data_IF_667532163720
#
_entry.id   IF_667532163720
#
_cell.length_a   1.000
_cell.length_b   1.000
_cell.length_c   1.000
_cell.angle_alpha   90.00
_cell.angle_beta   90.00
_cell.angle_gamma   90.00
#
_symmetry.space_group_name_H-M   'P 1'
#
loop_
_entity.id
_entity.type
_entity.pdbx_description
1 polymer ?
#
# COMPACT_ATOMS: atom_id res chain seq x y z
N UNK A 1 22.19 10.55 -23.72
CA UNK A 1 21.00 11.16 -22.98
C UNK A 1 20.35 9.97 -23.26
N UNK A 2 19.87 8.90 -22.39
CA UNK A 2 18.42 7.76 -22.94
C UNK A 2 17.58 8.59 -22.28
N UNK A 3 16.49 9.21 -23.23
CA UNK A 3 15.37 9.90 -22.49
C UNK A 3 14.55 8.95 -21.44
N UNK A 4 14.19 9.02 -20.84
CA UNK A 4 13.29 8.32 -19.59
C UNK A 4 11.84 8.65 -20.48
N UNK A 5 11.48 7.24 -20.94
CA UNK A 5 10.16 6.98 -21.04
C UNK A 5 9.39 6.23 -20.62
N UNK A 6 9.15 6.64 -19.04
CA UNK A 6 8.60 5.83 -17.89
C UNK A 6 6.88 5.87 -18.49
N UNK A 7 6.35 6.64 -18.70
CA UNK A 7 4.95 6.93 -19.27
C UNK A 7 4.68 5.53 -20.55
N UNK A 8 5.47 5.50 -21.23
CA UNK A 8 5.40 4.47 -22.60
C UNK A 8 5.51 2.92 -21.94
N UNK A 9 6.56 2.83 -20.88
CA UNK A 9 6.84 1.43 -20.28
C UNK A 9 5.49 1.25 -19.33
N UNK A 10 5.01 1.92 -18.58
CA UNK A 10 4.10 1.88 -17.95
C UNK A 10 2.71 1.78 -19.03
N UNK A 11 2.75 2.18 -20.11
CA UNK A 11 1.51 1.84 -20.88
C UNK A 11 1.74 0.42 -21.22
N UNK A 12 2.61 -0.12 -21.70
CA UNK A 12 2.97 -1.80 -21.91
C UNK A 12 3.26 -2.26 -21.30
N UNK A 13 3.06 -2.04 -20.04
CA UNK A 13 3.18 -3.01 -18.90
C UNK A 13 1.83 -2.99 -18.58
N UNK A 14 1.31 -2.37 -18.75
CA UNK A 14 -0.30 -2.58 -18.46
C UNK A 14 -1.28 -3.25 -19.46
N UNK A 15 -1.02 -3.55 -20.74
CA UNK A 15 -1.32 -4.40 -21.84
C UNK A 15 -1.09 -5.89 -21.50
N UNK A 16 -0.16 -5.56 -20.48
CA UNK A 16 0.59 -7.39 -20.32
C UNK A 16 -0.13 -7.66 -19.33
N UNK A 17 -0.79 -7.21 -18.46
CA UNK A 17 -1.69 -7.38 -17.14
C UNK A 17 -2.43 -7.51 -17.43
N UNK A 18 -3.50 -7.10 -18.51
CA UNK A 18 -4.78 -7.30 -19.13
C UNK A 18 -5.14 -8.79 -19.57
N UNK A 19 -3.95 -9.16 -20.10
CA UNK A 19 -4.19 -10.62 -20.57
C UNK A 19 -4.13 -11.98 -19.52
N UNK A 20 -3.07 -11.38 -18.79
CA UNK A 20 -2.85 -12.74 -17.82
C UNK A 20 -3.68 -12.82 -16.38
N UNK A 21 -4.36 -11.81 -16.23
CA UNK A 21 -5.09 -11.49 -14.91
C UNK A 21 -6.83 -12.09 -14.75
N UNK A 22 -6.97 -11.97 -15.88
CA UNK A 22 -9.00 -12.34 -16.05
C UNK A 22 -8.87 -13.52 -15.55
N UNK A 23 -8.74 -15.45 -15.32
CA UNK A 23 -9.32 -16.24 -14.96
C UNK A 23 -8.95 -16.73 -13.81
N UNK A 24 -7.76 -16.29 -12.89
CA UNK A 24 -7.48 -16.88 -11.79
C UNK A 24 -7.29 -16.21 -10.14
N UNK A 25 -8.00 -14.90 -10.16
CA UNK A 25 -7.89 -14.16 -9.08
C UNK A 25 -9.26 -14.43 -7.63
N UNK A 26 -9.70 -15.74 -7.66
CA UNK A 26 -10.52 -15.77 -7.05
C UNK A 26 -10.76 -16.93 -6.34
N UNK A 27 -9.44 -17.59 -6.57
CA UNK A 27 -9.41 -19.00 -5.34
C UNK A 27 -8.88 -18.33 -4.23
N UNK A 28 -9.48 -19.20 -3.23
CA UNK A 28 -8.81 -18.74 -1.87
C UNK A 28 -7.68 -19.21 -1.52
N UNK A 29 -6.86 -19.71 -2.55
CA UNK A 29 -4.68 -20.06 -1.87
C UNK A 29 -4.06 -18.97 -2.79
N UNK A 30 -5.04 -18.06 -3.05
CA UNK A 30 -3.85 -16.72 -3.73
C UNK A 30 -3.54 -16.19 -2.06
N UNK A 31 -1.88 -15.49 -1.87
CA UNK A 31 -1.34 -14.86 -1.05
C UNK A 31 -1.02 -13.66 -1.79
N UNK A 32 -1.38 -12.81 -0.98
CA UNK A 32 -1.21 -10.75 -1.95
C UNK A 32 -0.02 -10.43 -1.07
N UNK A 33 0.72 -9.97 -1.48
CA UNK A 33 2.18 -9.02 -1.01
C UNK A 33 1.44 -7.35 -0.92
N UNK A 34 1.35 -6.68 0.10
CA UNK A 34 0.73 -5.21 -0.34
C UNK A 34 1.80 -4.37 0.35
N UNK A 35 1.66 -3.36 -0.53
CA UNK A 35 2.74 -1.79 -0.56
C UNK A 35 1.82 -1.18 0.58
N UNK A 36 2.10 -1.25 2.09
CA UNK A 36 1.35 -0.66 2.59
C UNK A 36 1.42 1.05 2.43
N UNK A 37 2.49 1.57 2.27
CA UNK A 37 2.15 3.22 1.58
C UNK A 37 1.21 3.58 0.18
N UNK A 38 1.30 2.54 -0.45
CA UNK A 38 0.50 3.04 -1.48
C UNK A 38 -0.90 3.09 -0.98
N UNK A 39 -1.66 1.63 -0.14
CA UNK A 39 -2.62 1.64 0.46
C UNK A 39 -3.15 2.95 1.52
N UNK A 40 -2.40 2.88 1.99
CA UNK A 40 -2.65 4.63 2.76
C UNK A 40 -3.25 5.84 1.96
N UNK A 41 -2.62 6.37 1.07
CA UNK A 41 -2.72 6.64 0.28
C UNK A 41 -4.05 6.96 -1.02
N UNK A 42 -4.52 5.58 -0.57
CA UNK A 42 -6.03 5.06 -1.42
C UNK A 42 -6.90 5.21 -0.34
N UNK A 43 -6.90 4.44 0.41
CA UNK A 43 -7.86 4.27 1.52
C UNK A 43 -8.65 5.80 1.81
N UNK A 44 -9.87 5.44 2.11
CA UNK A 44 -10.80 7.09 2.61
C UNK A 44 -11.31 7.60 3.23
N UNK A 45 -10.67 8.57 4.11
CA UNK A 45 -10.60 9.21 5.51
C UNK A 45 -11.57 9.84 5.95
N UNK A 46 -12.81 9.64 6.25
CA UNK A 46 -13.81 10.79 6.66
C UNK A 46 -13.50 12.07 7.80
N UNK A 47 -13.44 12.92 7.46
CA UNK A 47 -13.22 13.71 8.81
C UNK A 47 -14.17 13.34 10.26
N UNK A 48 -13.31 13.84 11.54
CA UNK A 48 -14.66 13.96 12.54
C UNK A 48 -14.31 12.33 12.77
N UNK A 49 -13.56 11.19 12.35
CA UNK A 49 -13.39 10.12 12.64
C UNK A 49 -12.24 9.86 13.44
N UNK A 50 -11.96 9.19 14.38
CA UNK A 50 -10.52 8.68 15.51
C UNK A 50 -9.64 7.86 14.44
N UNK A 51 -8.67 8.32 15.21
CA UNK A 51 -7.36 7.51 14.30
C UNK A 51 -7.43 5.71 14.22
N UNK A 52 -8.51 5.04 15.49
CA UNK A 52 -8.45 3.87 15.84
C UNK A 52 -9.65 3.44 14.76
N UNK A 53 -10.57 4.27 14.90
CA UNK A 53 -11.56 3.99 13.09
C UNK A 53 -11.17 3.85 11.85
N UNK A 54 -10.27 5.18 11.72
CA UNK A 54 -9.51 4.55 10.38
C UNK A 54 -8.94 3.55 10.08
N UNK A 55 -7.86 3.37 11.33
CA UNK A 55 -7.06 2.01 11.45
C UNK A 55 -7.82 0.88 11.18
N UNK A 56 -9.25 0.86 11.56
CA UNK A 56 -10.06 -0.63 11.47
C UNK A 56 -10.76 -0.24 10.13
N UNK A 57 -11.10 0.46 9.43
CA UNK A 57 -11.21 1.17 8.02
C UNK A 57 -9.96 0.13 7.47
N UNK A 58 -9.08 0.69 7.42
CA UNK A 58 -7.87 -0.34 6.61
C UNK A 58 -8.03 -1.66 6.60
N UNK A 59 -8.18 -1.68 8.37
CA UNK A 59 -8.01 -3.43 8.33
C UNK A 59 -9.16 -4.04 7.56
N UNK A 60 -10.33 -3.71 7.87
CA UNK A 60 -11.72 -4.19 6.90
C UNK A 60 -11.43 -4.23 5.56
N UNK A 61 -10.59 -3.12 4.62
CA UNK A 61 -10.22 -2.60 3.61
C UNK A 61 -9.11 -4.20 3.23
N UNK A 62 -8.65 -4.27 3.82
CA UNK A 62 -7.46 -5.61 3.72
C UNK A 62 -8.20 -7.21 3.58
N UNK A 63 -8.99 -7.16 4.83
CA UNK A 63 -9.75 -8.44 5.14
C UNK A 63 -10.31 -8.91 4.15
N UNK A 64 -11.36 -7.55 3.76
CA UNK A 64 -12.97 -7.99 2.83
C UNK A 64 -12.25 -8.18 1.56
N UNK A 65 -10.71 -7.31 0.90
CA UNK A 65 -10.22 -7.90 -0.48
C UNK A 65 -8.99 -8.67 -0.66
N UNK A 66 -8.61 -9.51 0.42
CA UNK A 66 -7.57 -10.46 0.39
C UNK A 66 -7.58 -11.64 1.26
N UNK A 67 -7.98 -12.52 1.27
CA UNK A 67 -8.57 -14.06 2.04
C UNK A 67 -6.81 -13.92 2.92
N UNK A 68 -5.51 -13.96 2.12
CA UNK A 68 -4.40 -14.21 2.83
C UNK A 68 -3.44 -13.00 2.21
N UNK A 69 -2.86 -12.10 3.33
CA UNK A 69 -2.25 -11.07 2.71
C UNK A 69 -0.89 -10.82 3.96
N UNK A 70 -0.05 -10.11 3.02
CA UNK A 70 1.20 -9.97 3.92
C UNK A 70 1.39 -8.16 3.84
N UNK A 71 1.43 -7.43 4.84
CA UNK A 71 1.11 -5.84 4.16
C UNK A 71 3.11 -5.39 4.85
N UNK A 72 3.29 -3.92 3.86
CA UNK A 72 5.01 -4.32 4.01
C UNK A 72 5.26 -2.81 4.11
N UNK A 73 4.94 -1.90 5.41
CA UNK A 73 5.46 -0.74 6.01
C UNK A 73 6.80 -0.33 5.59
N UNK A 74 6.61 0.94 5.20
CA UNK A 74 7.96 1.51 5.53
C UNK A 74 8.07 1.83 7.10
N UNK A 75 9.60 1.90 7.04
CA UNK A 75 9.51 2.25 8.89
C UNK A 75 9.63 3.85 9.45
N UNK A 76 9.55 4.98 8.19
CA UNK A 76 9.85 6.24 8.42
C UNK A 76 10.83 6.28 9.32
N UNK A 77 12.14 6.39 8.64
CA UNK A 77 13.24 6.33 9.31
C UNK A 77 13.53 7.53 10.00
N UNK A 78 14.06 7.81 11.34
CA UNK A 78 14.21 9.14 12.62
C UNK A 78 15.24 9.78 11.62
N UNK A 79 15.85 9.63 10.13
CA UNK A 79 16.84 10.37 9.74
C UNK A 79 16.44 10.31 8.26
N UNK A 80 16.79 12.07 8.12
CA UNK A 80 16.80 11.64 6.41
C UNK A 80 17.50 10.59 5.54
N UNK A 81 16.60 10.19 4.54
CA UNK A 81 16.70 9.39 3.51
C UNK A 81 16.99 10.03 2.35
N UNK A 82 18.32 9.91 1.53
CA UNK A 82 18.50 10.52 0.28
C UNK A 82 16.90 10.39 -0.49
N UNK A 83 15.71 9.30 -0.46
CA UNK A 83 14.35 9.94 -0.34
C UNK A 83 13.64 10.97 0.28
N UNK A 84 14.04 11.30 0.85
CA UNK A 84 13.63 12.51 1.85
C UNK A 84 13.88 14.13 1.03
N UNK A 85 14.34 14.28 -0.28
CA UNK A 85 14.72 15.53 -1.01
C UNK A 85 13.42 14.99 -2.03
N UNK A 86 13.50 13.78 -2.13
CA UNK A 86 12.16 13.44 -3.02
C UNK A 86 10.50 13.52 -2.97
N UNK A 87 10.71 13.24 -1.72
CA UNK A 87 9.69 13.56 -1.04
C UNK A 87 8.87 15.36 -1.03
N UNK A 88 9.67 15.87 -0.12
CA UNK A 88 10.19 16.91 0.02
C UNK A 88 9.40 18.05 -1.12
N UNK A 89 9.69 17.84 -2.60
CA UNK A 89 9.00 18.73 -3.33
C UNK A 89 7.32 18.19 -3.09
N UNK A 90 6.77 17.34 -2.49
CA UNK A 90 5.47 17.31 -2.07
C UNK A 90 4.27 17.93 -1.36
N UNK A 91 5.69 18.66 -0.13
CA UNK A 91 4.81 18.94 1.26
C UNK A 91 5.52 20.13 1.36
N UNK A 92 4.64 21.27 0.63
CA UNK A 92 4.69 22.77 1.28
C UNK A 92 4.63 22.91 2.54
N UNK A 93 3.51 22.01 3.25
CA UNK A 93 2.82 22.51 4.35
C UNK A 93 2.79 21.50 5.33
N UNK A 94 3.91 21.23 6.41
CA UNK A 94 3.66 20.25 7.49
C UNK A 94 2.51 20.57 8.60
N UNK A 95 2.18 19.55 8.60
CA UNK A 95 1.19 19.22 10.05
C UNK A 95 1.86 19.90 11.27
N UNK A 96 1.68 20.60 12.06
CA UNK A 96 2.38 19.86 13.68
C UNK A 96 2.56 18.95 14.17
N UNK A 97 3.87 18.86 15.20
CA UNK A 97 3.89 17.78 15.57
C UNK A 97 3.45 17.49 17.05
N UNK A 98 2.24 16.59 16.57
CA UNK A 98 1.67 15.92 18.48
C UNK A 98 1.54 14.65 18.05
N UNK A 99 1.35 13.78 19.19
CA UNK A 99 1.98 12.65 18.97
C UNK A 99 0.27 12.33 18.70
N UNK A 100 -0.45 11.18 17.96
CA UNK A 100 -1.48 10.92 17.99
C UNK A 100 -1.84 9.79 18.85
N UNK A 101 -2.89 9.95 20.02
CA UNK A 101 -3.55 8.97 20.46
C UNK A 101 -5.26 7.90 19.07
N UNK A 102 -4.82 6.68 20.09
CA UNK A 102 -6.29 5.87 19.02
C UNK A 102 -7.47 6.60 19.40
N UNK A 103 -7.53 7.33 19.99
CA UNK A 103 -8.99 7.71 20.01
C UNK A 103 -8.83 9.36 20.27
N UNK A 104 -7.92 9.94 19.31
CA UNK A 104 -7.94 11.58 18.86
C UNK A 104 -8.55 11.60 17.53
N UNK A 105 -9.50 12.46 17.46
CA UNK A 105 -10.16 12.55 16.10
C UNK A 105 -9.08 13.15 14.92
N UNK A 106 -9.30 12.87 13.85
CA UNK A 106 -8.38 13.53 12.59
C UNK A 106 -9.10 14.60 12.16
N UNK A 107 -8.43 16.07 13.10
CA UNK A 107 -8.70 17.44 12.82
C UNK A 107 -8.14 17.87 11.47
N UNK A 108 -7.50 17.10 10.29
CA UNK A 108 -6.60 17.90 9.38
C UNK A 108 -7.06 16.79 8.29
N UNK A 109 -6.68 17.55 7.03
CA UNK A 109 -6.78 16.13 6.14
C UNK A 109 -6.22 15.29 5.82
N UNK A 110 -6.50 14.18 5.22
CA UNK A 110 -5.48 12.82 4.78
C UNK A 110 -4.50 13.44 4.50
N UNK A 111 -4.27 14.60 3.59
CA UNK A 111 -3.23 14.62 3.05
C UNK A 111 -1.80 15.26 3.58
N UNK A 112 -2.45 16.54 4.41
CA UNK A 112 -1.94 17.33 5.58
C UNK A 112 -1.20 16.50 6.50
N UNK A 113 -2.05 15.31 6.87
CA UNK A 113 -1.76 14.46 8.15
C UNK A 113 -0.43 13.05 7.53
N UNK A 114 -0.49 12.20 6.20
CA UNK A 114 0.05 11.80 5.31
C UNK A 114 1.53 12.92 4.88
N UNK A 115 1.83 14.52 4.91
CA UNK A 115 2.86 14.74 4.72
C UNK A 115 3.97 14.80 5.87
N UNK A 116 3.08 14.62 7.20
CA UNK A 116 4.40 14.59 8.51
C UNK A 116 4.61 12.77 8.73
N UNK A 117 5.79 12.95 8.52
CA UNK A 117 6.49 11.73 8.83
C UNK A 117 6.38 10.94 10.33
N UNK A 118 6.36 11.73 11.07
CA UNK A 118 6.08 11.33 12.77
C UNK A 118 5.08 10.90 12.75
N UNK A 119 3.96 11.36 12.29
CA UNK A 119 2.31 11.06 12.44
C UNK A 119 1.97 9.75 11.93
N UNK A 120 2.78 9.46 10.01
CA UNK A 120 2.36 8.56 9.97
C UNK A 120 2.68 7.42 10.43
N UNK A 121 4.54 7.57 10.91
CA UNK A 121 5.13 6.58 11.60
C UNK A 121 4.35 6.21 13.05
N UNK A 122 3.41 7.06 13.45
CA UNK A 122 2.79 6.63 14.87
C UNK A 122 1.40 6.13 14.32
N UNK A 123 1.08 6.36 13.75
CA UNK A 123 -0.20 5.61 12.41
C UNK A 123 -0.40 4.44 12.10
N UNK A 124 0.98 4.04 11.21
CA UNK A 124 1.67 2.98 10.94
C UNK A 124 1.60 1.96 12.03
N UNK A 125 2.16 2.18 13.33
CA UNK A 125 2.34 1.31 13.96
C UNK A 125 1.09 1.27 14.88
N UNK A 126 -0.31 1.82 15.25
CA UNK A 126 -1.46 1.68 15.34
C UNK A 126 -1.98 0.44 14.20
N UNK A 127 -2.16 0.46 13.08
CA UNK A 127 -2.47 -0.01 12.29
C UNK A 127 -1.80 -1.27 12.27
N UNK A 128 -0.63 -1.32 12.25
CA UNK A 128 0.18 -2.43 11.97
C UNK A 128 -0.35 -3.60 13.18
N UNK A 129 -0.29 -2.91 14.31
CA UNK A 129 -1.09 -3.65 15.67
C UNK A 129 -2.48 -4.17 15.48
N UNK A 130 -3.14 -3.67 14.92
CA UNK A 130 -4.95 -4.00 14.31
C UNK A 130 -4.90 -4.81 13.30
N UNK A 131 -3.92 -4.95 12.59
CA UNK A 131 -3.37 -5.84 11.71
C UNK A 131 -3.05 -7.68 11.71
N UNK A 132 -2.06 -7.16 12.79
CA UNK A 132 -1.60 -8.35 13.30
C UNK A 132 -2.82 -9.38 14.24
N UNK A 133 -3.68 -8.29 14.97
CA UNK A 133 -4.44 -9.23 15.52
C UNK A 133 -5.56 -9.49 15.44
N UNK A 134 -5.52 -9.47 13.21
CA UNK A 134 -6.69 -10.07 12.60
C UNK A 134 -5.91 -11.16 11.53
N UNK A 135 -4.84 -11.71 12.30
CA UNK A 135 -3.89 -12.57 11.67
C UNK A 135 -3.10 -11.81 10.08
N UNK A 136 -3.46 -11.35 9.92
CA UNK A 136 -2.50 -10.14 8.65
C UNK A 136 -0.91 -10.51 9.06
N UNK A 137 -0.19 -10.77 8.13
CA UNK A 137 1.34 -10.62 8.45
C UNK A 137 1.77 -8.88 7.85
N UNK A 138 2.75 -8.60 8.99
CA UNK A 138 2.96 -7.43 8.40
C UNK A 138 4.26 -7.12 8.84
N UNK A 139 5.45 -6.36 7.88
CA UNK A 139 6.58 -6.19 7.81
C UNK A 139 6.94 -4.60 8.03
N UNK A 140 8.06 -4.64 8.71
CA UNK A 140 8.41 -3.07 8.52
C UNK A 140 10.03 -2.81 7.74
N UNK A 141 10.29 -2.12 6.78
CA UNK A 141 10.93 -2.34 6.04
C UNK A 141 12.32 -1.20 6.42
N UNK A 142 13.49 -1.54 6.98
CA UNK A 142 14.44 -0.71 8.08
C UNK A 142 14.92 0.37 7.06
N UNK A 143 14.92 -0.02 5.64
CA UNK A 143 15.87 1.03 4.90
C UNK A 143 14.80 1.00 3.49
N UNK A 144 15.06 0.00 2.69
CA UNK A 144 14.47 -0.15 1.14
C UNK A 144 13.05 -0.43 1.19
N UNK A 145 11.82 0.13 1.29
CA UNK A 145 11.01 -0.91 1.06
C UNK A 145 10.76 -1.27 0.31
N UNK A 146 10.98 -1.02 -1.53
CA UNK A 146 10.85 -1.48 -2.22
C UNK A 146 11.78 -2.96 -2.42
N UNK A 147 12.85 -3.08 -1.67
CA UNK A 147 13.37 -4.00 -2.04
C UNK A 147 12.70 -5.37 -1.08
N UNK A 148 12.19 -5.00 0.10
CA UNK A 148 11.78 -5.45 1.15
C UNK A 148 10.27 -6.22 0.94
N UNK A 149 9.55 -5.73 -0.44
CA UNK A 149 8.49 -5.67 -0.85
C UNK A 149 8.52 -6.66 -1.92
N UNK A 150 9.71 -6.79 -3.23
CA UNK A 150 10.32 -7.32 -3.91
C UNK A 150 10.61 -8.54 -3.39
N UNK A 151 11.27 -8.56 -2.28
CA UNK A 151 11.63 -9.83 -1.40
C UNK A 151 10.80 -10.94 -1.18
N UNK A 152 9.76 -10.13 -0.41
CA UNK A 152 8.18 -10.59 0.68
C UNK A 152 8.07 -11.67 -0.79
N UNK A 153 7.43 -11.13 -1.92
CA UNK A 153 6.47 -11.30 -2.72
C UNK A 153 7.45 -12.30 -3.32
N UNK A 154 8.90 -12.60 -3.71
CA UNK A 154 9.81 -13.68 -4.24
C UNK A 154 10.02 -14.80 -3.69
N UNK A 155 9.83 -14.57 -2.22
CA UNK A 155 10.09 -15.70 -0.93
C UNK A 155 8.48 -16.30 -0.79
N UNK A 156 7.76 -15.59 -1.12
CA UNK A 156 6.31 -16.23 -0.96
C UNK A 156 5.88 -17.32 -2.06
N UNK A 157 6.01 -16.56 -3.33
CA UNK A 157 6.05 -17.25 -4.36
C UNK A 157 6.88 -19.03 -5.01
N UNK A 158 7.77 -19.10 -4.11
CA UNK A 158 8.48 -20.18 -3.80
C UNK A 158 7.72 -21.13 -3.32
N UNK A 159 6.73 -20.72 -2.77
CA UNK A 159 5.97 -22.03 -1.62
C UNK A 159 4.22 -22.27 -2.48
N UNK A 160 3.69 -20.77 -2.95
CA UNK A 160 2.64 -20.38 -3.15
C UNK A 160 2.62 -19.57 -4.25
N UNK A 161 0.91 -19.66 -4.86
CA UNK A 161 0.82 -18.67 -5.67
C UNK A 161 0.54 -17.18 -5.48
N UNK A 162 1.48 -16.48 -5.77
CA UNK A 162 1.81 -14.76 -4.80
C UNK A 162 1.58 -13.67 -6.00
N UNK A 163 0.49 -13.12 -5.51
CA UNK A 163 0.21 -11.42 -6.00
C UNK A 163 0.97 -10.44 -5.27
N UNK A 164 1.72 -9.47 -6.06
CA UNK A 164 1.74 -8.63 -5.42
C UNK A 164 0.77 -7.14 -6.11
N UNK A 165 0.62 -6.97 -4.71
CA UNK A 165 -0.20 -5.60 -5.40
C UNK A 165 0.50 -4.61 -4.90
N UNK A 166 0.35 -3.25 -6.16
CA UNK A 166 1.45 -2.27 -6.52
C UNK A 166 0.38 -1.09 -7.14
N UNK A 167 1.07 0.07 -7.14
CA UNK A 167 0.53 0.94 -8.09
C UNK A 167 1.82 1.54 -8.76
N UNK A 168 3.15 1.42 -8.21
CA UNK A 168 4.30 1.65 -8.48
C UNK A 168 4.73 0.51 -9.89
N UNK A 169 5.23 1.70 -11.17
CA UNK A 169 5.90 0.85 -12.50
C UNK A 169 7.04 -0.10 -11.89
N UNK A 170 7.73 0.96 -11.34
CA UNK A 170 9.03 0.63 -10.49
C UNK A 170 8.84 -1.11 -10.24
N UNK A 171 8.40 -1.38 -9.00
CA UNK A 171 8.48 -2.45 -8.35
C UNK A 171 7.89 -3.17 -9.21
N UNK A 172 7.18 -3.14 -10.09
CA UNK A 172 7.00 -4.27 -11.33
C UNK A 172 8.60 -4.22 -12.11
N UNK A 173 9.10 -3.22 -12.49
CA UNK A 173 10.19 -3.41 -12.93
C UNK A 173 11.04 -4.11 -12.44
N UNK A 174 11.56 -3.70 -11.07
CA UNK A 174 12.27 -4.34 -9.88
C UNK A 174 11.49 -6.13 -9.94
N UNK A 175 10.73 -6.26 -9.61
CA UNK A 175 10.70 -7.80 -9.56
C UNK A 175 10.73 -8.16 -10.65
N UNK A 176 10.73 -7.68 -11.96
CA UNK A 176 10.96 -8.65 -13.12
C UNK A 176 12.38 -8.65 -13.23
N UNK A 177 13.05 -7.82 -12.95
CA UNK A 177 15.03 -8.23 -12.76
C UNK A 177 14.99 -9.10 -12.11
N UNK A 178 14.27 -9.32 -11.06
CA UNK A 178 14.49 -10.44 -10.04
C UNK A 178 14.55 -11.72 -10.53
N UNK A 179 12.97 -11.93 -10.85
CA UNK A 179 11.97 -13.10 -11.66
C UNK A 179 12.86 -13.33 -12.87
N UNK A 180 13.33 -13.26 -13.60
CA UNK A 180 14.02 -13.45 -14.73
C UNK A 180 15.40 -14.32 -14.02
N UNK A 181 16.23 -13.95 -13.29
CA UNK A 181 16.80 -14.54 -12.44
C UNK A 181 16.30 -16.38 -12.14
N UNK A 182 15.15 -16.89 -11.81
CA UNK A 182 14.59 -17.98 -10.82
C UNK A 182 13.05 -18.19 -11.05
N UNK A 183 12.44 -17.91 -11.23
CA UNK A 183 10.77 -18.11 -10.84
C UNK A 183 9.38 -18.28 -11.95
N UNK A 184 9.14 -19.46 -12.22
CA UNK A 184 7.86 -19.42 -12.75
C UNK A 184 6.54 -19.05 -12.21
N UNK A 185 6.46 -19.38 -11.17
CA UNK A 185 5.03 -18.88 -10.17
C UNK A 185 4.83 -17.65 -9.44
N UNK A 186 5.16 -16.39 -10.05
CA UNK A 186 4.90 -14.90 -9.70
C UNK A 186 3.81 -14.09 -10.78
N UNK A 187 2.77 -13.71 -10.27
CA UNK A 187 2.03 -12.79 -10.73
C UNK A 187 2.30 -11.26 -10.24
N UNK A 188 1.65 -10.00 -10.88
CA UNK A 188 1.60 -9.11 -10.29
C UNK A 188 0.21 -8.27 -11.07
N UNK A 189 -0.28 -7.53 -10.07
CA UNK A 189 -1.48 -7.18 -10.24
C UNK A 189 -1.25 -5.41 -10.10
N UNK A 190 -1.74 -4.56 -11.16
CA UNK A 190 -1.61 -3.45 -10.71
C UNK A 190 -3.31 -2.77 -10.19
N UNK A 191 -2.69 -1.80 -9.35
CA UNK A 191 -4.13 -1.58 -8.53
C UNK A 191 -4.19 0.33 -8.47
N UNK A 192 -5.72 0.27 -9.51
CA UNK A 192 -5.81 1.99 -10.04
C UNK A 192 -6.89 2.35 -8.47
N UNK A 193 -7.48 3.83 -8.47
CA UNK A 193 -8.57 4.14 -7.93
C UNK A 193 -9.84 3.82 -7.87
N UNK A 194 -10.02 3.39 -8.69
CA UNK A 194 -11.36 2.56 -9.28
C UNK A 194 -11.23 1.45 -8.74
N UNK A 195 -10.29 0.64 -8.41
CA UNK A 195 -10.50 -0.85 -7.65
C UNK A 195 -11.09 -0.71 -6.38
N UNK A 196 -11.34 0.48 -5.71
CA UNK A 196 -11.59 0.82 -4.28
C UNK A 196 -12.93 1.29 -4.16
N UNK A 197 -13.95 0.06 -3.70
CA UNK A 197 -15.24 0.50 -3.71
C UNK A 197 -15.95 1.87 -3.54
N UNK A 198 -16.36 2.35 -3.69
CA UNK A 198 -17.52 3.66 -3.13
C UNK A 198 -18.63 2.76 -2.50
N UNK A 199 -18.37 2.56 -1.27
CA UNK A 199 -19.40 2.53 -0.23
C UNK A 199 -20.03 3.68 -0.05
N UNK A 200 -20.60 4.40 -0.89
CA UNK A 200 -22.07 5.59 -0.57
C UNK A 200 -22.90 4.61 -0.21
N UNK A 201 -22.92 4.20 0.67
CA UNK A 201 -24.52 3.90 1.08
C UNK A 201 -25.02 5.70 1.32
N UNK A 202 -26.22 6.25 0.04
CA UNK A 202 -27.12 6.94 0.08
C UNK A 202 -28.39 6.11 0.27
N UNK A 203 -28.84 5.72 1.51
CA UNK A 203 -30.32 5.69 2.41
C UNK A 203 -30.63 6.43 3.09
N UNK A 204 -31.68 7.66 2.32
CA UNK A 204 -32.82 8.12 3.02
C UNK A 204 -32.20 9.30 4.44
N UNK A 205 -32.85 10.06 3.82
CA UNK A 205 -33.05 11.23 4.65
C UNK A 205 -33.87 11.72 3.68
N UNK A 206 -35.26 11.49 3.68
CA UNK A 206 -36.79 12.86 3.04
C UNK A 206 -37.27 13.12 3.95
N UNK A 207 -37.60 13.89 3.95
CA UNK A 207 -38.76 14.99 5.05
C UNK A 207 -39.84 14.08 5.22
#
# INVERSE_FOLDING_TARGET
MRTCQKSLLARSLWRTDSAATRENLLSSSLHHILDGGSMLHKASWPRGITYKQIAEMNVNYVQTQYASSTVVFDAYALRPTTKDSAHAGRGLRSSSDVEISPGAFLGETKDLFLSNNNKKRNFIKILSTKLSQVNNIVFHAKSDVETLIVQQTLLSGMSRDTVLVREDTDLRVLLLYNVIKKHEKLFSRCVSRSDFGHSQDKSHFRE
#
